data_IF_572357294319
#
_entry.id   IF_572357294319
#
_cell.length_a   1.000
_cell.length_b   1.000
_cell.length_c   1.000
_cell.angle_alpha   90.00
_cell.angle_beta   90.00
_cell.angle_gamma   90.00
#
_symmetry.space_group_name_H-M   'P 1'
#
loop_
_entity.id
_entity.type
_entity.pdbx_description
1 polymer ?
#
# COMPACT_ATOMS: atom_id res chain seq x y z
N UNK A 1 10.68 3.50 34.21
CA UNK A 1 11.55 4.68 34.42
C UNK A 1 13.19 3.99 34.10
N UNK A 2 13.06 3.15 34.93
CA UNK A 2 14.79 2.66 35.38
C UNK A 2 15.60 2.35 33.68
N UNK A 3 14.75 1.26 33.21
CA UNK A 3 15.17 1.09 31.43
C UNK A 3 15.38 1.67 30.67
N UNK A 4 14.17 2.26 30.40
CA UNK A 4 14.38 3.24 29.63
C UNK A 4 15.70 4.44 29.79
N UNK A 5 16.10 4.74 31.04
CA UNK A 5 17.62 5.70 30.78
C UNK A 5 18.51 4.24 30.72
N UNK A 6 18.60 3.42 30.86
CA UNK A 6 19.80 2.54 30.61
C UNK A 6 19.82 1.96 28.91
N UNK A 7 18.70 1.44 28.48
CA UNK A 7 18.62 0.83 27.47
C UNK A 7 18.03 1.79 26.13
N UNK A 8 17.23 2.89 26.04
CA UNK A 8 16.60 3.42 25.53
C UNK A 8 14.86 2.88 25.92
N UNK A 9 14.18 3.72 24.06
CA UNK A 9 12.74 3.63 24.56
C UNK A 9 12.54 2.33 24.09
N UNK A 10 13.17 1.78 22.60
CA UNK A 10 12.42 0.49 22.27
C UNK A 10 12.60 -0.38 23.02
N UNK A 11 13.78 -0.57 23.79
CA UNK A 11 14.03 -1.55 24.31
C UNK A 11 12.70 -2.12 25.90
N UNK A 12 12.85 -1.16 26.45
CA UNK A 12 12.12 -0.88 27.24
C UNK A 12 10.45 -1.46 27.22
N UNK A 13 9.89 -0.67 25.82
CA UNK A 13 8.63 -1.14 25.13
C UNK A 13 8.79 -2.83 24.64
N UNK A 14 9.90 -3.37 24.27
CA UNK A 14 9.96 -4.94 23.92
C UNK A 14 9.64 -5.44 24.88
N UNK A 15 10.62 -4.72 25.82
CA UNK A 15 10.63 -5.83 27.41
C UNK A 15 8.99 -5.92 28.44
N UNK A 16 8.32 -4.52 27.76
CA UNK A 16 6.67 -4.64 28.04
C UNK A 16 5.68 -5.33 27.54
N UNK A 17 6.61 -5.30 25.91
CA UNK A 17 5.84 -6.87 25.30
C UNK A 17 6.01 -8.48 25.70
N UNK A 18 7.59 -8.16 26.31
CA UNK A 18 7.99 -9.74 26.30
C UNK A 18 7.72 -9.94 27.97
N UNK A 19 6.81 -9.43 28.73
CA UNK A 19 5.93 -9.19 29.97
C UNK A 19 4.40 -9.73 30.50
N UNK A 20 3.82 -9.59 28.78
CA UNK A 20 2.87 -10.18 28.29
C UNK A 20 2.69 -11.70 28.37
N UNK A 21 1.43 -12.48 29.27
CA UNK A 21 1.34 -13.83 28.54
C UNK A 21 0.79 -13.94 27.46
N UNK A 22 1.02 -15.48 27.77
CA UNK A 22 0.67 -15.91 25.85
C UNK A 22 -0.22 -15.73 25.09
N UNK A 23 -1.85 -15.85 25.79
CA UNK A 23 -2.45 -15.36 25.47
C UNK A 23 -2.78 -13.70 25.06
N UNK A 24 -2.23 -13.21 25.97
CA UNK A 24 -2.05 -11.66 25.11
C UNK A 24 -1.26 -11.12 24.06
N UNK A 25 -0.69 -12.16 23.90
CA UNK A 25 0.46 -11.87 22.15
C UNK A 25 0.09 -12.65 21.35
N UNK A 26 -1.15 -13.35 21.68
CA UNK A 26 -1.33 -14.68 20.37
C UNK A 26 -1.47 -13.92 18.84
N UNK A 27 -1.92 -12.88 18.86
CA UNK A 27 -1.93 -12.05 17.43
C UNK A 27 -1.48 -10.69 17.95
N UNK A 28 -0.32 -10.91 16.99
CA UNK A 28 0.51 -9.40 16.66
C UNK A 28 0.70 -8.89 15.30
N UNK A 29 0.27 -7.69 14.93
CA UNK A 29 0.53 -6.75 14.36
C UNK A 29 2.03 -6.08 14.17
N UNK A 30 2.70 -6.04 13.02
CA UNK A 30 4.07 -5.32 12.73
C UNK A 30 3.89 -4.55 11.40
N UNK A 31 4.09 -3.22 12.09
CA UNK A 31 4.18 -2.15 11.23
C UNK A 31 5.79 -1.76 10.96
N UNK A 32 5.99 -1.37 9.96
CA UNK A 32 7.64 -0.91 9.20
C UNK A 32 7.35 0.26 9.68
N UNK A 33 6.66 1.26 9.04
CA UNK A 33 6.57 2.66 8.75
C UNK A 33 4.66 2.63 9.45
N UNK A 34 4.69 4.34 10.03
CA UNK A 34 2.85 4.87 10.34
C UNK A 34 2.23 4.75 9.13
N UNK A 35 2.78 4.11 7.52
CA UNK A 35 1.82 3.84 6.69
C UNK A 35 1.35 2.51 6.54
N UNK A 36 1.53 1.90 7.38
CA UNK A 36 1.19 0.36 7.12
C UNK A 36 0.37 -0.20 7.68
N UNK A 37 -0.54 0.66 8.94
CA UNK A 37 -1.65 0.43 9.71
C UNK A 37 -2.92 0.77 9.08
N UNK A 38 -2.64 1.72 7.91
CA UNK A 38 -4.17 2.25 6.77
C UNK A 38 -4.17 0.32 6.26
N UNK A 39 -3.37 -1.16 6.31
CA UNK A 39 -4.09 -2.15 5.46
C UNK A 39 -4.04 -3.17 6.67
N UNK A 40 -4.15 -3.02 7.25
CA UNK A 40 -4.03 -3.47 8.75
C UNK A 40 -6.11 -2.96 9.22
N UNK A 41 -6.28 -1.87 9.06
CA UNK A 41 -7.20 -1.31 10.12
C UNK A 41 -8.62 -1.58 9.69
N UNK A 42 -9.20 -2.37 9.32
CA UNK A 42 -10.34 -2.99 8.49
C UNK A 42 -10.38 -4.28 9.59
N UNK A 43 -9.09 -5.26 9.71
CA UNK A 43 -8.69 -6.69 10.18
C UNK A 43 -8.75 -6.22 11.36
N UNK A 44 -7.97 -5.14 12.07
CA UNK A 44 -8.26 -4.83 13.19
C UNK A 44 -9.48 -4.64 13.95
N UNK A 45 -10.22 -3.95 13.24
CA UNK A 45 -11.51 -3.33 13.66
C UNK A 45 -12.10 -4.22 13.58
N UNK A 46 -12.25 -5.46 13.10
CA UNK A 46 -13.30 -6.85 12.86
C UNK A 46 -12.98 -7.90 14.36
N UNK A 47 -11.57 -7.89 14.17
CA UNK A 47 -10.64 -8.18 15.38
C UNK A 47 -11.16 -8.35 16.85
N UNK A 48 -11.17 -6.38 17.00
CA UNK A 48 -11.35 -6.09 18.41
C UNK A 48 -12.60 -5.46 18.66
N UNK A 49 -13.52 -5.07 17.39
CA UNK A 49 -14.35 -4.60 18.17
C UNK A 49 -15.88 -5.63 17.89
N UNK A 50 -15.77 -6.83 16.45
CA UNK A 50 -16.54 -7.52 16.49
C UNK A 50 -16.59 -8.65 17.17
N UNK A 51 -15.26 -8.90 17.41
CA UNK A 51 -14.51 -10.70 17.93
C UNK A 51 -14.16 -10.56 19.08
N UNK A 52 -13.99 -9.76 19.98
CA UNK A 52 -13.67 -9.23 20.64
C UNK A 52 -12.01 -9.64 21.32
N UNK A 53 -11.40 -9.78 20.29
CA UNK A 53 -10.18 -10.02 20.25
C UNK A 53 -8.92 -9.63 20.82
N UNK A 54 -7.95 -9.67 21.66
CA UNK A 54 -6.96 -8.79 22.37
C UNK A 54 -5.93 -8.69 20.30
N UNK A 55 -5.33 -8.18 20.41
CA UNK A 55 -4.45 -8.02 19.94
C UNK A 55 -2.90 -7.01 20.61
N UNK A 56 -1.91 -7.42 19.91
CA UNK A 56 -0.76 -6.79 20.22
C UNK A 56 -0.40 -5.84 18.74
N UNK A 57 -0.27 -4.50 18.52
CA UNK A 57 0.20 -3.61 17.72
C UNK A 57 1.62 -2.90 18.14
N UNK A 58 2.46 -3.74 17.44
CA UNK A 58 4.29 -3.46 17.31
C UNK A 58 4.37 -2.51 16.26
N UNK A 59 4.87 -1.32 16.21
CA UNK A 59 5.46 -0.49 14.98
C UNK A 59 7.16 -0.18 15.37
N UNK A 60 7.69 -0.14 14.24
CA UNK A 60 8.96 0.95 14.10
C UNK A 60 9.09 2.21 14.26
N UNK A 61 7.73 2.63 13.62
CA UNK A 61 7.49 4.20 13.33
C UNK A 61 6.85 4.85 15.18
N UNK A 62 8.03 6.01 15.18
CA UNK A 62 7.64 6.64 16.40
C UNK A 62 6.50 7.69 16.41
N UNK A 63 6.09 8.06 15.07
CA UNK A 63 5.03 8.85 14.81
C UNK A 63 3.47 7.96 14.73
N UNK A 64 3.82 6.82 14.79
CA UNK A 64 2.75 5.95 14.72
C UNK A 64 1.44 6.23 15.01
N UNK A 65 0.12 6.87 14.72
CA UNK A 65 -1.20 6.97 15.11
C UNK A 65 -1.57 6.11 16.50
N UNK A 66 -1.40 5.07 15.75
CA UNK A 66 -1.76 3.70 16.59
C UNK A 66 -1.23 3.71 18.42
N UNK A 67 0.01 3.95 18.34
CA UNK A 67 0.53 4.25 19.80
C UNK A 67 -0.28 5.23 20.92
N UNK A 68 -0.93 5.98 20.18
CA UNK A 68 -2.28 6.89 21.45
C UNK A 68 -3.41 6.20 21.18
N UNK A 69 -3.85 5.08 20.48
CA UNK A 69 -4.80 4.27 20.55
C UNK A 69 -5.30 4.31 21.82
N UNK A 70 -7.13 4.97 21.82
CA UNK A 70 -7.17 3.76 23.36
C UNK A 70 -8.40 3.00 23.40
N UNK A 71 -8.41 2.01 22.22
CA UNK A 71 -8.73 0.65 22.67
C UNK A 71 -8.24 -0.12 23.57
N UNK A 72 -8.93 -0.50 24.21
CA UNK A 72 -8.50 -1.35 25.84
C UNK A 72 -8.24 -3.04 25.15
N UNK A 73 -8.49 -3.34 23.81
CA UNK A 73 -8.22 -4.34 23.34
C UNK A 73 -7.04 -4.23 22.18
N UNK A 74 -6.39 -3.11 21.97
CA UNK A 74 -5.02 -3.19 21.12
C UNK A 74 -3.88 -2.44 22.24
N UNK A 75 -2.66 -3.43 22.35
CA UNK A 75 -2.05 -2.70 22.84
C UNK A 75 -0.65 -2.72 21.97
N UNK A 76 -0.40 -1.41 21.86
CA UNK A 76 0.44 -1.05 21.10
C UNK A 76 1.84 -0.60 21.51
N UNK A 77 3.59 -1.09 21.19
CA UNK A 77 4.52 -1.38 21.57
C UNK A 77 5.29 -0.11 20.15
N UNK A 78 6.34 0.95 20.81
CA UNK A 78 7.70 0.87 19.88
C UNK A 78 8.76 0.35 19.92
N UNK A 79 9.21 -0.23 18.65
CA UNK A 79 10.64 -1.28 18.72
C UNK A 79 11.83 -0.51 17.95
N UNK A 80 11.67 0.94 17.50
CA UNK A 80 12.19 1.79 16.61
C UNK A 80 12.54 0.28 15.12
N UNK A 81 13.83 0.66 14.66
CA UNK A 81 14.40 -0.01 13.41
C UNK A 81 15.83 -0.63 13.57
N UNK A 82 16.30 -0.49 15.35
CA UNK A 82 17.36 -1.12 15.63
C UNK A 82 17.70 -2.26 16.08
N UNK A 83 18.56 -2.62 16.79
CA UNK A 83 18.36 -3.83 17.45
C UNK A 83 17.34 -4.61 18.44
N UNK A 84 16.80 -3.76 18.82
CA UNK A 84 15.34 -4.20 19.79
C UNK A 84 14.70 -5.13 18.60
N UNK A 85 14.30 -4.40 17.19
CA UNK A 85 13.50 -5.10 16.50
C UNK A 85 14.14 -6.28 16.08
N UNK A 86 15.30 -6.26 15.85
CA UNK A 86 15.29 -7.71 15.13
C UNK A 86 15.64 -8.62 16.06
N UNK A 87 15.79 -8.33 17.71
CA UNK A 87 15.50 -8.81 18.67
C UNK A 87 14.40 -9.83 18.96
N UNK A 88 13.06 -8.91 18.62
CA UNK A 88 11.93 -8.70 18.65
C UNK A 88 11.61 -10.40 17.90
N UNK A 89 11.89 -9.86 16.53
CA UNK A 89 11.76 -10.59 15.20
C UNK A 89 12.06 -12.73 15.91
N UNK A 90 13.46 -12.54 16.33
CA UNK A 90 13.93 -13.55 16.37
C UNK A 90 13.91 -14.32 17.80
N UNK A 91 12.93 -13.47 18.72
CA UNK A 91 12.47 -14.21 20.25
C UNK A 91 11.08 -14.36 20.29
N UNK A 92 10.23 -13.60 19.31
CA UNK A 92 8.58 -13.52 19.47
C UNK A 92 8.16 -14.77 19.95
N UNK A 93 7.57 -14.53 20.71
CA UNK A 93 6.58 -15.71 21.12
C UNK A 93 5.09 -15.61 20.83
N UNK A 94 4.25 -15.57 19.95
CA UNK A 94 3.35 -15.39 19.45
C UNK A 94 2.82 -16.40 18.57
N UNK A 95 0.99 -16.67 18.63
CA UNK A 95 0.92 -17.83 17.59
C UNK A 95 0.82 -17.68 16.05
N UNK A 96 0.35 -15.76 15.85
CA UNK A 96 0.14 -14.96 14.19
C UNK A 96 0.86 -13.40 14.57
N UNK A 97 2.13 -13.84 13.61
CA UNK A 97 2.37 -12.28 13.27
C UNK A 97 1.86 -12.02 12.13
N UNK A 98 1.45 -10.92 11.88
CA UNK A 98 0.72 -10.62 10.05
C UNK A 98 1.04 -9.24 10.22
N UNK A 99 1.70 -8.93 9.22
CA UNK A 99 2.61 -7.55 8.49
C UNK A 99 2.70 -7.52 7.07
N UNK A 100 2.87 -6.18 6.61
CA UNK A 100 3.17 -5.60 5.02
C UNK A 100 4.58 -6.00 4.74
N UNK A 101 5.55 -6.30 5.73
CA UNK A 101 6.86 -6.34 4.93
C UNK A 101 7.04 -7.35 4.26
N UNK A 102 7.97 -7.50 3.21
CA UNK A 102 8.05 -8.36 2.54
C UNK A 102 9.39 -8.86 2.77
N UNK A 103 10.37 -10.28 2.17
CA UNK A 103 11.45 -10.33 2.41
C UNK A 103 12.04 -10.84 3.73
N UNK A 104 11.10 -11.84 4.36
CA UNK A 104 11.42 -12.59 5.78
C UNK A 104 12.34 -13.65 5.49
N UNK A 105 13.52 -14.05 6.33
CA UNK A 105 14.50 -14.41 6.13
C UNK A 105 15.50 -14.05 5.30
N UNK A 106 15.33 -12.73 4.37
CA UNK A 106 16.28 -12.35 3.24
C UNK A 106 17.58 -11.18 3.89
N UNK A 107 16.93 -10.21 5.17
CA UNK A 107 18.12 -9.52 5.78
C UNK A 107 18.39 -10.03 7.23
N UNK A 108 17.62 -8.60 8.26
CA UNK A 108 18.04 -8.72 9.78
C UNK A 108 16.30 -9.34 10.02
N UNK A 109 15.67 -9.22 9.25
CA UNK A 109 14.19 -9.65 10.09
C UNK A 109 14.50 -11.29 9.12
N UNK A 110 14.34 -12.09 11.07
CA UNK A 110 14.55 -13.36 10.45
C UNK A 110 12.77 -14.57 11.12
N UNK A 111 12.55 -15.41 11.17
CA UNK A 111 11.27 -15.92 11.46
C UNK A 111 11.98 -15.88 13.01
N UNK A 112 10.94 -16.46 14.47
CA UNK A 112 11.46 -16.43 15.28
C UNK A 112 11.97 -18.09 15.41
N UNK A 113 12.96 -17.74 15.98
CA UNK A 113 13.79 -18.77 16.95
C UNK A 113 13.09 -19.70 18.07
N UNK A 114 12.32 -18.96 18.66
CA UNK A 114 12.41 -19.85 19.73
C UNK A 114 10.57 -20.13 20.19
N UNK A 115 9.97 -19.68 19.03
CA UNK A 115 8.32 -20.50 18.90
C UNK A 115 8.02 -20.69 17.40
N UNK A 116 7.10 -21.53 17.61
CA UNK A 116 6.57 -21.93 15.73
C UNK A 116 5.53 -20.74 15.59
N UNK A 117 5.49 -19.55 15.23
CA UNK A 117 4.80 -18.50 14.57
C UNK A 117 4.08 -18.90 13.80
N UNK A 118 2.92 -18.31 13.34
CA UNK A 118 2.12 -18.45 12.14
C UNK A 118 2.47 -16.99 11.27
N UNK A 119 3.04 -17.06 9.97
CA UNK A 119 3.63 -15.66 9.56
C UNK A 119 2.67 -15.36 8.24
N UNK A 120 1.64 -14.52 8.63
CA UNK A 120 0.74 -13.97 7.26
C UNK A 120 1.30 -12.80 6.88
N UNK A 121 1.28 -12.99 5.81
CA UNK A 121 1.46 -11.65 4.37
C UNK A 121 0.71 -10.76 4.43
N UNK A 122 0.16 -9.28 4.25
CA UNK A 122 -0.96 -8.80 3.83
C UNK A 122 -0.47 -7.89 2.92
N UNK A 123 -1.23 -7.49 1.73
CA UNK A 123 -0.47 -7.32 0.54
C UNK A 123 -1.16 -5.51 0.75
N UNK A 124 0.05 -4.26 0.59
CA UNK A 124 -0.30 -3.01 0.46
C UNK A 124 -0.42 -2.62 -0.94
N UNK A 125 -0.87 -3.11 -1.87
CA UNK A 125 -0.20 -3.14 -3.27
C UNK A 125 -1.65 -3.62 -4.16
N UNK A 126 -2.42 -3.31 -5.22
CA UNK A 126 -2.51 -4.13 -6.19
C UNK A 126 -2.41 -5.04 -7.01
N UNK A 127 -0.59 -3.96 -7.07
CA UNK A 127 0.14 -4.71 -8.42
C UNK A 127 0.50 -6.25 -8.10
N UNK A 128 1.03 -6.90 -9.96
CA UNK A 128 1.78 -7.79 -10.01
C UNK A 128 2.58 -8.39 -8.73
N UNK A 129 2.95 -9.48 -8.47
CA UNK A 129 4.02 -10.09 -7.40
C UNK A 129 5.04 -10.09 -7.66
N UNK A 130 5.08 -10.91 -8.62
CA UNK A 130 6.35 -11.75 -9.37
C UNK A 130 6.92 -10.50 -10.17
N UNK A 131 6.83 -9.18 -10.56
CA UNK A 131 7.26 -8.61 -10.91
C UNK A 131 8.25 -7.20 -9.94
N UNK A 132 6.94 -6.74 -8.93
CA UNK A 132 7.47 -5.69 -8.05
C UNK A 132 7.73 -6.06 -6.81
N UNK A 133 7.85 -7.26 -5.98
CA UNK A 133 8.62 -8.05 -5.57
C UNK A 133 10.17 -8.40 -6.02
N UNK A 134 11.03 -8.47 -5.08
CA UNK A 134 12.08 -9.53 -5.31
C UNK A 134 11.66 -10.87 -5.10
N UNK A 135 12.64 -11.48 -5.97
CA UNK A 135 12.90 -12.96 -5.76
C UNK A 135 12.66 -13.47 -4.22
N UNK A 136 11.88 -14.49 -4.27
CA UNK A 136 11.97 -14.85 -2.63
C UNK A 136 11.50 -14.17 -1.50
N UNK A 137 10.76 -12.89 -2.10
CA UNK A 137 10.00 -11.66 -1.12
C UNK A 137 9.11 -12.40 -0.05
N UNK A 138 8.19 -13.96 -0.91
CA UNK A 138 6.86 -14.21 -0.06
C UNK A 138 7.25 -16.08 0.53
N UNK A 139 8.86 -16.44 0.58
CA UNK A 139 8.64 -18.24 0.55
C UNK A 139 8.62 -18.71 1.74
N UNK A 140 9.45 -17.47 2.80
CA UNK A 140 9.51 -17.78 4.13
C UNK A 140 7.79 -17.19 4.84
N UNK A 141 6.39 -16.91 4.18
CA UNK A 141 5.44 -16.69 4.87
C UNK A 141 4.45 -18.08 5.05
N UNK A 142 3.38 -18.14 5.83
CA UNK A 142 2.57 -19.28 5.98
C UNK A 142 1.16 -19.04 5.38
N UNK A 143 0.79 -18.27 5.11
CA UNK A 143 -0.03 -17.84 4.51
C UNK A 143 -0.27 -16.06 4.10
N UNK A 144 -0.95 -15.87 2.73
CA UNK A 144 -0.58 -14.77 2.34
C UNK A 144 -2.35 -14.22 1.63
N UNK A 145 -2.69 -13.06 2.16
CA UNK A 145 -3.60 -12.30 2.25
C UNK A 145 -3.79 -11.50 1.10
N UNK A 146 -4.45 -12.45 -0.66
CA UNK A 146 -4.50 -12.07 -1.81
C UNK A 146 -5.23 -11.04 -1.88
N UNK A 147 -5.08 -9.67 -2.95
CA UNK A 147 -5.63 -8.81 -3.26
C UNK A 147 -6.95 -9.36 -4.07
N UNK A 148 -6.65 -10.10 -5.11
CA UNK A 148 -7.49 -10.76 -6.43
C UNK A 148 -6.33 -11.73 -6.92
N UNK A 149 -7.48 -12.97 -7.84
CA UNK A 149 -6.96 -13.81 -8.69
C UNK A 149 -5.43 -14.05 -8.82
N UNK A 150 -4.95 -12.65 -9.50
CA UNK A 150 -3.70 -12.32 -10.39
C UNK A 150 -2.65 -13.16 -9.33
N UNK A 151 -2.60 -12.58 -8.28
CA UNK A 151 -1.51 -12.60 -6.90
C UNK A 151 -1.56 -14.00 -6.82
N UNK A 152 -2.59 -14.36 -6.70
CA UNK A 152 -2.89 -16.30 -6.17
C UNK A 152 -2.49 -17.10 -7.77
N UNK A 153 -2.51 -16.68 -8.84
CA UNK A 153 -1.65 -17.22 -9.96
C UNK A 153 -0.29 -17.06 -9.81
N UNK A 154 -0.18 -15.86 -9.58
CA UNK A 154 1.31 -15.21 -9.96
C UNK A 154 2.35 -16.22 -9.01
N UNK A 155 1.87 -16.09 -7.65
CA UNK A 155 2.70 -16.79 -6.37
C UNK A 155 2.48 -18.62 -6.75
N UNK A 156 1.32 -18.95 -7.16
CA UNK A 156 1.26 -20.53 -7.25
C UNK A 156 2.60 -20.72 -8.79
N UNK A 157 2.31 -19.71 -9.76
CA UNK A 157 3.23 -20.13 -10.75
C UNK A 157 4.79 -19.92 -10.03
N UNK A 158 5.02 -19.77 -9.22
CA UNK A 158 6.38 -18.91 -8.47
C UNK A 158 6.31 -20.31 -7.69
N UNK A 159 5.74 -20.73 -7.05
CA UNK A 159 5.54 -22.15 -6.19
C UNK A 159 5.96 -23.69 -7.20
N UNK A 160 5.75 -23.45 -8.46
CA UNK A 160 6.13 -24.36 -8.95
C UNK A 160 7.29 -24.32 -9.83
N UNK A 161 7.34 -22.60 -10.28
CA UNK A 161 8.88 -22.66 -10.83
C UNK A 161 10.11 -22.92 -10.20
N UNK A 162 10.07 -22.68 -8.82
CA UNK A 162 11.21 -22.28 -8.14
C UNK A 162 10.80 -24.14 -7.07
N UNK A 163 9.96 -24.84 -6.94
CA UNK A 163 9.53 -26.28 -6.14
C UNK A 163 9.63 -25.30 -4.97
N UNK A 164 9.01 -24.34 -4.73
CA UNK A 164 8.30 -24.15 -3.37
C UNK A 164 7.56 -25.05 -2.62
N UNK A 165 7.47 -25.22 -1.44
CA UNK A 165 6.19 -25.62 -0.37
C UNK A 165 4.93 -24.37 -0.69
N UNK A 166 3.67 -25.08 -1.22
CA UNK A 166 2.31 -23.92 -1.56
C UNK A 166 2.26 -23.55 0.38
N UNK A 167 1.91 -22.15 -0.55
CA UNK A 167 1.61 -21.16 1.00
C UNK A 167 0.14 -21.06 1.48
N UNK A 168 -0.64 -20.95 2.40
CA UNK A 168 -2.04 -21.23 2.41
C UNK A 168 -2.05 -19.44 1.54
N UNK A 169 -2.81 -18.96 0.37
CA UNK A 169 -3.59 -18.34 -0.60
C UNK A 169 -4.58 -18.07 0.40
N UNK A 170 -5.25 -16.88 0.62
CA UNK A 170 -6.58 -16.19 1.06
C UNK A 170 -7.29 -15.07 0.01
N UNK A 171 -8.30 -15.56 -0.28
CA UNK A 171 -8.99 -14.50 -1.27
C UNK A 171 -9.75 -13.58 0.05
N UNK A 172 -8.76 -12.59 0.03
CA UNK A 172 -8.75 -11.38 1.01
C UNK A 172 -9.38 -10.43 0.48
N UNK A 173 -8.72 -9.56 -0.78
CA UNK A 173 -9.63 -8.41 -0.89
C UNK A 173 -8.46 -7.22 -0.59
N UNK A 174 -8.35 -6.21 -0.70
CA UNK A 174 -7.56 -4.85 -0.11
C UNK A 174 -8.48 -3.87 0.65
N UNK A 175 -8.24 -3.79 2.05
CA UNK A 175 -8.46 -3.34 3.25
C UNK A 175 -8.14 -1.29 2.95
N UNK A 176 -7.37 -1.33 1.94
CA UNK A 176 -7.29 0.34 1.79
C UNK A 176 -8.01 0.96 0.79
N UNK A 177 -8.56 -0.09 -0.09
CA UNK A 177 -9.48 0.44 -0.74
C UNK A 177 -11.00 0.34 -0.25
N UNK A 178 -11.34 -0.65 0.69
CA UNK A 178 -12.47 -0.64 1.58
C UNK A 178 -12.57 0.72 2.24
N UNK A 179 -11.40 0.99 3.00
CA UNK A 179 -11.39 2.06 3.33
C UNK A 179 -12.18 3.45 2.76
N UNK A 180 -11.63 3.69 1.67
CA UNK A 180 -11.38 4.98 0.81
C UNK A 180 -12.83 4.36 0.24
N UNK A 181 -13.50 3.71 -0.62
CA UNK A 181 -14.64 3.42 -0.89
C UNK A 181 -15.92 3.96 0.44
N UNK A 182 -15.61 3.87 1.72
CA UNK A 182 -16.24 3.67 2.60
C UNK A 182 -16.53 5.32 2.85
N UNK A 183 -15.01 5.95 2.81
CA UNK A 183 -14.90 7.46 3.05
C UNK A 183 -15.33 8.19 2.03
N UNK A 184 -15.62 7.81 0.40
CA UNK A 184 -16.22 8.27 -0.66
C UNK A 184 -17.70 8.45 0.13
N UNK A 185 -18.34 7.68 0.18
CA UNK A 185 -19.90 7.41 0.82
C UNK A 185 -20.04 8.48 1.50
N UNK A 186 -19.42 8.70 2.76
CA UNK A 186 -19.54 9.86 3.97
C UNK A 186 -19.19 11.10 2.88
N UNK A 187 -18.04 11.26 2.36
CA UNK A 187 -17.68 12.48 1.22
C UNK A 187 -18.85 13.35 0.34
N UNK A 188 -19.86 12.67 -0.20
CA UNK A 188 -20.80 12.60 -1.23
C UNK A 188 -20.65 14.15 -1.34
N UNK A 189 -20.85 14.96 -0.85
CA UNK A 189 -20.66 16.83 -0.89
C UNK A 189 -19.41 17.67 -1.31
N UNK A 190 -18.26 16.55 -1.36
CA UNK A 190 -16.99 17.33 -1.53
C UNK A 190 -17.18 17.55 -3.18
N UNK A 191 -17.67 18.15 -4.27
CA UNK A 191 -17.61 18.32 -5.24
C UNK A 191 -16.54 19.56 -5.74
N UNK A 192 -16.22 19.27 -5.08
CA UNK A 192 -14.49 20.05 -5.28
C UNK A 192 -13.63 19.70 -5.98
N UNK A 193 -13.67 18.88 -7.36
CA UNK A 193 -12.66 18.86 -8.29
C UNK A 193 -12.30 19.73 -9.50
N UNK A 194 -12.68 21.19 -8.75
CA UNK A 194 -12.40 22.48 -9.63
C UNK A 194 -11.69 23.73 -8.54
N UNK A 195 -10.78 24.21 -8.25
CA UNK A 195 -10.35 25.41 -7.39
C UNK A 195 -11.67 26.24 -7.17
N UNK A 196 -11.58 27.32 -6.31
CA UNK A 196 -12.63 28.37 -6.32
C UNK A 196 -12.74 29.09 -7.51
N UNK A 197 -11.66 29.35 -8.19
CA UNK A 197 -11.95 30.14 -9.18
C UNK A 197 -12.26 29.03 -10.89
N UNK A 198 -12.34 28.02 -10.49
CA UNK A 198 -12.94 27.49 -11.45
C UNK A 198 -12.08 25.90 -12.13
N UNK A 199 -10.44 26.45 -11.77
CA UNK A 199 -9.79 25.46 -12.53
C UNK A 199 -9.39 24.09 -12.07
N UNK A 200 -9.64 23.05 -12.90
CA UNK A 200 -9.72 21.85 -12.96
C UNK A 200 -8.34 21.22 -12.11
N UNK A 201 -8.22 20.28 -10.92
CA UNK A 201 -7.54 19.60 -10.52
C UNK A 201 -7.01 18.38 -10.71
N UNK A 202 -5.13 18.91 -11.16
CA UNK A 202 -4.79 17.84 -12.11
C UNK A 202 -3.79 17.04 -10.75
N UNK A 203 -3.61 15.80 -10.22
CA UNK A 203 -3.34 15.01 -10.01
C UNK A 203 -1.98 14.29 -10.56
N UNK A 204 -1.06 14.59 -10.08
CA UNK A 204 0.59 13.93 -10.11
C UNK A 204 0.67 12.88 -9.56
N UNK A 205 0.92 11.69 -9.88
CA UNK A 205 1.35 10.72 -8.40
C UNK A 205 1.52 9.54 -9.22
N UNK A 206 3.42 9.64 -9.43
CA UNK A 206 4.03 8.47 -9.98
C UNK A 206 4.54 7.23 -8.88
N UNK A 207 4.63 6.88 -9.69
CA UNK A 207 6.16 5.36 -8.92
C UNK A 207 7.19 5.96 -8.75
N UNK A 208 7.99 5.29 -8.16
CA UNK A 208 9.58 5.62 -7.96
C UNK A 208 10.83 4.90 -8.69
N UNK A 209 11.59 5.81 -9.26
CA UNK A 209 12.55 5.01 -9.50
C UNK A 209 13.44 5.74 -10.56
N UNK A 210 14.64 5.64 -11.15
CA UNK A 210 15.76 6.67 -11.60
C UNK A 210 15.18 6.86 -13.21
N UNK A 211 14.07 5.94 -13.84
CA UNK A 211 13.49 6.01 -15.56
C UNK A 211 12.18 6.35 -14.70
N UNK A 212 11.84 6.93 -13.74
CA UNK A 212 10.13 7.29 -13.51
C UNK A 212 9.76 8.67 -13.81
N UNK A 213 8.32 8.62 -13.70
CA UNK A 213 7.73 10.33 -14.59
C UNK A 213 8.69 11.30 -13.69
N UNK A 214 8.77 11.43 -12.84
CA UNK A 214 9.75 12.73 -12.21
C UNK A 214 10.97 12.81 -12.45
N UNK A 215 11.07 12.23 -12.76
CA UNK A 215 12.59 12.06 -12.75
C UNK A 215 13.34 12.44 -14.53
N UNK A 216 12.14 11.90 -15.18
CA UNK A 216 12.56 12.54 -16.56
C UNK A 216 11.52 13.46 -17.37
N UNK A 217 10.48 13.17 -16.93
CA UNK A 217 9.59 14.30 -17.83
C UNK A 217 8.99 15.32 -16.83
N UNK A 218 9.24 15.05 -15.33
CA UNK A 218 8.31 15.77 -14.54
C UNK A 218 8.11 16.77 -14.59
N UNK A 219 9.14 18.07 -15.09
CA UNK A 219 9.33 19.18 -14.76
C UNK A 219 8.38 19.63 -16.10
N UNK A 220 8.40 19.20 -17.66
CA UNK A 220 7.82 19.31 -18.53
C UNK A 220 6.13 19.21 -18.54
N UNK A 221 5.96 18.07 -18.02
CA UNK A 221 4.86 17.61 -17.59
C UNK A 221 3.69 18.71 -16.62
N UNK A 222 4.67 18.91 -15.91
CA UNK A 222 4.11 20.41 -14.28
C UNK A 222 3.78 21.57 -15.30
N UNK A 223 4.80 21.94 -16.69
CA UNK A 223 4.65 22.86 -16.97
C UNK A 223 3.74 23.29 -18.28
N UNK A 224 3.54 22.08 -18.97
CA UNK A 224 2.78 21.78 -19.90
C UNK A 224 0.94 22.29 -19.46
N UNK A 225 0.87 21.54 -18.40
CA UNK A 225 -0.51 21.59 -17.45
C UNK A 225 -0.93 23.03 -16.65
N UNK A 226 0.23 23.65 -16.51
CA UNK A 226 0.20 24.83 -16.10
C UNK A 226 -0.32 26.02 -17.08
N UNK A 227 0.71 26.27 -18.28
CA UNK A 227 0.25 26.97 -19.17
C UNK A 227 -0.94 26.84 -19.98
N UNK A 228 -1.58 24.95 -19.74
CA UNK A 228 -2.88 25.15 -20.12
C UNK A 228 -4.13 25.68 -18.96
N UNK A 229 -3.30 26.23 -18.03
CA UNK A 229 -4.36 26.97 -16.85
C UNK A 229 -5.04 25.42 -16.45
N UNK A 230 -4.61 24.40 -15.89
CA UNK A 230 -4.80 23.47 -15.04
C UNK A 230 -4.14 23.85 -13.26
N UNK A 231 -4.90 23.44 -12.44
CA UNK A 231 -4.77 23.56 -10.99
C UNK A 231 -3.47 22.10 -10.98
N UNK A 232 -2.28 22.52 -10.59
CA UNK A 232 -1.46 21.05 -10.92
C UNK A 232 -0.60 20.69 -9.22
N UNK A 233 -1.20 19.80 -8.47
CA UNK A 233 -0.89 18.83 -7.67
C UNK A 233 0.29 17.93 -8.12
N UNK A 234 1.52 17.85 -7.35
CA UNK A 234 2.53 17.03 -7.51
C UNK A 234 2.65 16.17 -6.41
N UNK A 235 1.94 14.81 -6.16
CA UNK A 235 2.68 13.99 -4.82
C UNK A 235 3.97 12.74 -5.42
N UNK A 236 5.14 12.96 -4.73
CA UNK A 236 6.09 12.25 -5.29
C UNK A 236 5.78 11.03 -4.22
N UNK A 237 5.93 9.75 -4.97
CA UNK A 237 6.57 8.11 -4.07
C UNK A 237 7.21 9.01 -2.57
N UNK A 238 6.54 8.16 -1.42
CA UNK A 238 8.45 8.63 -0.66
C UNK A 238 9.28 8.15 -0.58
N UNK A 239 9.76 6.73 -1.40
CA UNK A 239 10.96 6.69 -1.76
C UNK A 239 11.35 7.37 -2.98
N UNK A 240 10.74 8.42 -3.80
CA UNK A 240 11.32 9.49 -4.36
C UNK A 240 11.78 11.28 -3.85
N UNK A 241 11.06 11.08 -2.23
CA UNK A 241 11.82 11.53 -1.84
C UNK A 241 13.04 11.70 -1.02
N UNK A 242 12.94 10.48 -0.34
CA UNK A 242 13.98 9.56 0.43
C UNK A 242 15.05 9.83 -0.56
N UNK A 243 15.16 9.03 -1.81
CA UNK A 243 16.36 8.70 -2.66
C UNK A 243 16.68 9.64 -3.53
N UNK A 244 15.96 10.74 -4.15
CA UNK A 244 15.82 11.79 -4.78
C UNK A 244 15.71 13.05 -4.54
N UNK A 245 16.18 13.52 -3.74
CA UNK A 245 15.32 14.66 -2.90
C UNK A 245 15.93 16.02 -3.78
N UNK A 246 16.96 15.80 -4.51
CA UNK A 246 16.86 17.22 -5.56
C UNK A 246 16.42 17.07 -6.64
N UNK A 247 15.58 16.20 -7.12
CA UNK A 247 14.20 16.26 -8.35
C UNK A 247 13.40 17.08 -7.47
N UNK A 248 12.83 16.63 -6.14
CA UNK A 248 11.71 16.98 -5.87
C UNK A 248 12.14 18.75 -5.29
N UNK A 249 13.21 18.82 -4.95
CA UNK A 249 13.88 20.52 -5.06
C UNK A 249 13.71 21.35 -6.09
N UNK A 250 14.12 20.62 -7.44
CA UNK A 250 14.07 20.92 -8.51
C UNK A 250 12.75 21.61 -9.23
N UNK A 251 12.22 20.62 -9.02
CA UNK A 251 10.12 20.72 -9.57
C UNK A 251 10.06 22.02 -8.74
N UNK A 252 10.18 21.79 -7.43
CA UNK A 252 9.96 23.12 -6.36
C UNK A 252 9.97 24.52 -6.38
N UNK A 253 11.41 24.92 -7.00
CA UNK A 253 12.16 25.56 -7.74
C UNK A 253 11.60 26.24 -8.64
N UNK A 254 11.49 25.71 -9.70
CA UNK A 254 11.23 25.65 -10.77
C UNK A 254 9.16 26.58 -10.91
N UNK A 255 8.64 26.07 -10.10
CA UNK A 255 7.25 26.30 -10.13
C UNK A 255 6.64 26.66 -8.97
N UNK A 256 7.39 26.86 -7.33
CA UNK A 256 6.91 27.61 -6.12
C UNK A 256 6.43 28.98 -6.39
N UNK A 257 6.53 29.41 -7.55
CA UNK A 257 5.80 31.19 -7.46
C UNK A 257 4.11 30.99 -8.41
N UNK A 258 4.15 29.72 -8.74
CA UNK A 258 3.44 29.78 -9.35
C UNK A 258 1.99 29.50 -8.71
N UNK A 259 0.80 30.04 -8.54
CA UNK A 259 -0.11 29.98 -7.25
C UNK A 259 -1.44 29.29 -7.66
N UNK A 260 -1.03 28.14 -8.64
CA UNK A 260 -1.56 26.91 -9.21
C UNK A 260 -0.80 25.10 -9.37
N UNK A 261 -0.08 25.26 -8.48
CA UNK A 261 0.97 24.39 -8.30
C UNK A 261 1.28 24.31 -6.59
N UNK A 262 1.04 23.10 -6.29
CA UNK A 262 1.13 22.34 -5.00
C UNK A 262 1.87 21.21 -5.25
N UNK A 263 2.93 20.66 -4.13
CA UNK A 263 3.78 19.69 -3.92
C UNK A 263 3.36 19.20 -2.54
N UNK A 264 2.54 17.96 -2.68
CA UNK A 264 1.93 16.93 -1.86
C UNK A 264 3.01 16.13 -0.92
N UNK A 265 3.47 16.25 -0.39
CA UNK A 265 4.55 15.38 0.48
C UNK A 265 4.11 14.79 1.37
N UNK A 266 2.67 14.60 2.15
CA UNK A 266 1.68 14.01 3.21
C UNK A 266 1.10 13.10 2.26
N UNK A 267 2.16 11.92 2.02
CA UNK A 267 1.70 10.79 1.40
C UNK A 267 0.55 9.81 2.18
N UNK A 268 0.04 10.29 3.44
CA UNK A 268 -0.81 9.55 4.58
C UNK A 268 -1.90 9.95 4.13
N UNK A 269 -2.41 10.94 3.93
CA UNK A 269 -3.85 11.95 3.17
C UNK A 269 -4.78 11.13 2.04
N UNK A 270 -5.19 10.85 1.93
CA UNK A 270 -6.38 10.34 0.69
C UNK A 270 -7.12 11.75 0.28
N UNK A 271 -6.97 12.58 0.99
CA UNK A 271 -8.22 13.68 0.64
C UNK A 271 -8.31 14.02 -1.24
N UNK A 272 -6.97 14.42 -1.34
CA UNK A 272 -6.76 14.77 -2.79
C UNK A 272 -7.44 13.87 -3.97
N UNK A 273 -7.15 12.58 -3.52
CA UNK A 273 -7.87 11.71 -4.82
C UNK A 273 -9.05 12.09 -5.09
N UNK A 274 -10.08 12.26 -4.19
CA UNK A 274 -11.46 12.37 -4.08
C UNK A 274 -11.65 14.13 -4.77
N UNK A 275 -10.70 15.18 -4.37
CA UNK A 275 -11.11 16.54 -5.14
C UNK A 275 -10.17 16.59 -6.57
N UNK A 276 -9.98 15.34 -7.07
CA UNK A 276 -9.37 15.34 -8.52
C UNK A 276 -9.80 15.53 -9.13
N UNK A 277 -9.78 16.42 -10.21
CA UNK A 277 -10.77 16.40 -11.78
C UNK A 277 -9.70 14.94 -12.81
N UNK A 278 -8.79 14.50 -12.29
CA UNK A 278 -8.02 13.89 -13.04
C UNK A 278 -6.58 13.10 -12.67
N UNK A 279 -6.27 12.27 -13.08
CA UNK A 279 -4.98 11.49 -11.66
C UNK A 279 -3.90 11.61 -13.48
N UNK A 280 -2.86 11.75 -13.58
CA UNK A 280 -1.48 11.38 -14.26
C UNK A 280 -0.87 10.63 -13.43
N UNK A 281 -0.46 9.28 -14.08
CA UNK A 281 0.33 8.04 -13.38
C UNK A 281 1.09 7.86 -14.40
N UNK A 282 1.95 6.72 -13.82
CA UNK A 282 3.06 5.76 -14.58
C UNK A 282 2.47 4.72 -14.12
N UNK A 283 3.56 3.62 -13.35
CA UNK A 283 3.07 2.08 -13.13
C UNK A 283 2.77 2.28 -11.61
N UNK A 284 2.95 3.00 -11.06
CA UNK A 284 2.08 3.23 -9.78
C UNK A 284 0.71 2.52 -9.02
N UNK A 285 0.77 2.14 -8.13
CA UNK A 285 -0.39 1.56 -7.34
C UNK A 285 -1.88 2.86 -7.50
N UNK A 286 -1.35 3.81 -7.01
CA UNK A 286 -2.84 4.82 -7.04
C UNK A 286 -3.26 4.97 -7.51
N UNK A 287 -2.99 4.88 -9.46
CA UNK A 287 -3.76 4.52 -10.47
C UNK A 287 -4.99 3.52 -10.34
N UNK A 288 -4.83 2.59 -9.30
CA UNK A 288 -5.63 1.16 -9.36
C UNK A 288 -6.73 1.79 -8.52
N UNK A 289 -5.76 2.30 -7.42
CA UNK A 289 -6.88 2.82 -6.61
C UNK A 289 -7.89 3.87 -6.77
N UNK A 290 -7.36 5.09 -7.61
CA UNK A 290 -7.91 6.16 -8.11
C UNK A 290 -9.43 5.65 -8.56
N UNK A 291 -8.71 5.16 -10.26
CA UNK A 291 -9.59 4.48 -10.84
C UNK A 291 -10.78 3.33 -10.37
N UNK A 292 -10.51 2.40 -9.11
CA UNK A 292 -10.98 2.01 -8.35
C UNK A 292 -12.62 2.93 -7.25
N UNK A 293 -11.96 3.54 -6.18
CA UNK A 293 -12.50 4.74 -5.67
C UNK A 293 -13.32 5.61 -6.53
N UNK A 294 -12.72 6.54 -7.09
CA UNK A 294 -13.45 7.21 -8.19
C UNK A 294 -13.97 7.19 -9.44
N UNK A 295 -14.20 6.31 -9.52
CA UNK A 295 -14.67 6.18 -11.03
C UNK A 295 -13.97 6.15 -12.06
N UNK A 296 -13.33 6.95 -11.93
CA UNK A 296 -12.66 7.66 -13.06
C UNK A 296 -11.41 7.51 -13.70
N UNK A 297 -11.65 7.69 -15.11
CA UNK A 297 -9.92 7.41 -15.56
C UNK A 297 -8.48 7.93 -15.14
N UNK A 298 -7.53 7.06 -15.69
CA UNK A 298 -6.50 7.40 -15.28
C UNK A 298 -5.48 7.47 -16.62
N UNK A 299 -4.86 8.74 -16.76
CA UNK A 299 -3.73 8.88 -17.72
C UNK A 299 -2.22 8.54 -17.24
N UNK A 300 -2.02 7.66 -18.17
CA UNK A 300 -1.01 6.94 -17.70
C UNK A 300 0.52 7.18 -18.29
N UNK A 301 1.71 7.82 -17.93
CA UNK A 301 2.97 8.64 -18.77
C UNK A 301 3.37 7.11 -18.93
N UNK A 302 3.79 6.56 -20.11
CA UNK A 302 4.43 5.06 -20.38
C UNK A 302 5.99 5.26 -20.40
N UNK A 303 6.43 5.79 -19.18
CA UNK A 303 8.10 5.46 -18.96
C UNK A 303 8.59 4.18 -18.87
N UNK A 304 9.71 3.95 -18.79
CA UNK A 304 10.14 2.66 -18.38
C UNK A 304 9.74 1.97 -17.21
N UNK A 305 9.36 0.69 -17.17
CA UNK A 305 8.72 0.21 -16.24
C UNK A 305 9.53 -0.53 -14.65
N UNK A 306 9.97 0.31 -13.74
CA UNK A 306 10.71 -0.69 -12.67
C UNK A 306 10.19 -1.89 -12.99
N UNK A 307 11.57 -2.92 -12.77
CA UNK A 307 11.42 -3.97 -12.69
C UNK A 307 12.19 -4.46 -11.42
N UNK A 308 11.54 -4.44 -10.06
CA UNK A 308 12.55 -4.81 -8.30
C UNK A 308 13.08 -6.55 -8.95
N UNK A 309 12.37 -7.30 -9.54
CA UNK A 309 12.73 -8.75 -9.48
C UNK A 309 13.46 -9.10 -11.06
N UNK A 310 15.10 -9.28 -11.66
CA UNK A 310 15.06 -9.48 -12.70
C UNK A 310 14.86 -10.73 -13.12
N UNK A 311 14.94 -11.96 -12.33
CA UNK A 311 14.01 -13.16 -12.59
C UNK A 311 12.82 -13.14 -13.02
N UNK A 312 11.95 -11.93 -13.21
CA UNK A 312 10.10 -12.03 -13.15
C UNK A 312 10.03 -12.80 -14.37
N UNK A 313 10.64 -12.96 -15.98
CA UNK A 313 10.62 -13.66 -16.67
C UNK A 313 10.51 -15.16 -16.75
N UNK A 314 10.71 -15.81 -15.74
CA UNK A 314 10.79 -17.12 -15.23
C UNK A 314 9.09 -17.46 -14.60
N UNK A 315 8.51 -16.49 -14.93
CA UNK A 315 7.07 -16.16 -14.45
C UNK A 315 6.53 -16.48 -15.73
N UNK A 316 5.54 -16.84 -16.35
CA UNK A 316 4.58 -16.89 -17.10
C UNK A 316 3.41 -16.02 -17.44
N UNK A 317 2.83 -15.66 -16.13
CA UNK A 317 1.64 -14.73 -15.67
C UNK A 317 2.37 -12.86 -16.50
N UNK A 318 1.15 -12.49 -17.22
CA UNK A 318 1.37 -11.76 -17.51
C UNK A 318 1.12 -10.52 -15.77
N UNK A 319 1.50 -9.81 -16.24
CA UNK A 319 1.89 -8.60 -14.56
C UNK A 319 0.10 -7.61 -15.00
N UNK A 320 -0.43 -7.62 -13.76
CA UNK A 320 -1.78 -6.98 -13.78
C UNK A 320 -1.66 -5.58 -14.23
N UNK A 321 -0.66 -5.04 -14.14
CA UNK A 321 -0.50 -3.90 -14.77
C UNK A 321 -0.09 -3.24 -16.43
N UNK A 322 0.04 -4.70 -17.11
CA UNK A 322 0.25 -4.31 -18.60
C UNK A 322 -1.20 -5.27 -18.61
N UNK A 323 -1.87 -5.39 -18.05
CA UNK A 323 -3.47 -5.94 -18.59
C UNK A 323 -4.28 -5.19 -18.55
N UNK A 324 -4.08 -3.87 -17.40
CA UNK A 324 -5.16 -3.22 -17.43
C UNK A 324 -5.21 -1.87 -17.72
N UNK A 325 -4.19 -1.11 -17.18
CA UNK A 325 -4.07 0.52 -17.61
C UNK A 325 -4.82 1.02 -18.65
N UNK A 326 -4.21 0.45 -19.37
CA UNK A 326 -5.55 0.97 -21.15
C UNK A 326 -7.42 0.24 -21.21
N UNK A 327 -7.52 0.01 -20.32
CA UNK A 327 -8.76 -0.45 -19.92
C UNK A 327 -9.68 0.18 -19.22
N UNK A 328 -8.45 1.01 -18.35
CA UNK A 328 -9.28 1.69 -16.54
C UNK A 328 -8.71 3.31 -17.42
N UNK A 329 -7.60 3.85 -18.34
CA UNK A 329 -7.89 5.13 -18.27
C UNK A 329 -6.76 4.67 -19.76
N UNK A 330 -5.88 5.77 -20.29
CA UNK A 330 -4.83 6.04 -21.43
C UNK A 330 -3.33 6.10 -21.22
N UNK A 331 -2.79 5.33 -22.03
CA UNK A 331 -1.83 5.61 -22.26
C UNK A 331 -0.78 6.02 -23.04
N UNK A 332 0.09 7.20 -22.68
CA UNK A 332 0.45 7.99 -23.43
C UNK A 332 2.28 8.07 -23.10
N UNK A 333 2.46 8.74 -24.79
CA UNK A 333 4.36 8.58 -24.55
C UNK A 333 4.81 9.63 -23.86
N UNK A 334 5.88 9.25 -23.12
CA UNK A 334 6.73 10.69 -22.71
C UNK A 334 6.88 11.88 -24.13
N UNK A 335 7.20 11.11 -25.27
CA UNK A 335 7.06 12.01 -26.56
C UNK A 335 6.18 12.92 -27.10
N UNK A 336 4.76 13.05 -26.30
CA UNK A 336 3.31 13.30 -26.31
C UNK A 336 2.74 14.13 -25.45
N UNK A 337 3.66 14.96 -24.63
CA UNK A 337 3.51 15.21 -23.63
C UNK A 337 2.46 16.77 -23.79
N UNK A 338 2.51 17.19 -25.00
CA UNK A 338 1.72 18.87 -25.32
C UNK A 338 0.50 18.03 -25.73
N UNK A 339 0.58 16.84 -26.16
CA UNK A 339 -1.22 16.57 -26.43
C UNK A 339 -1.80 16.29 -25.29
N UNK A 340 -1.14 16.13 -23.96
CA UNK A 340 -2.45 15.74 -22.58
C UNK A 340 -3.53 16.68 -22.21
N UNK A 341 -3.46 17.97 -22.40
CA UNK A 341 -4.29 18.94 -22.56
C UNK A 341 -5.95 18.32 -23.55
N UNK A 342 -5.27 18.18 -24.86
CA UNK A 342 -6.49 17.63 -25.71
C UNK A 342 -6.80 16.34 -24.75
N UNK A 343 -5.88 15.28 -24.01
CA UNK A 343 -6.35 14.21 -24.28
C UNK A 343 -7.23 13.84 -22.75
N UNK A 344 -6.68 15.02 -21.83
CA UNK A 344 -7.86 14.92 -20.65
C UNK A 344 -8.98 15.19 -21.32
N UNK A 345 -8.96 16.77 -21.91
CA UNK A 345 -10.53 16.81 -22.05
C UNK A 345 -11.45 15.37 -22.76
N UNK A 346 -10.93 15.13 -23.86
CA UNK A 346 -11.37 14.12 -24.53
C UNK A 346 -11.95 12.85 -24.01
N UNK A 347 -11.07 12.24 -22.69
CA UNK A 347 -11.35 11.57 -22.00
C UNK A 347 -12.52 11.52 -20.93
N UNK A 348 -12.21 12.64 -20.39
CA UNK A 348 -13.46 13.01 -19.25
C UNK A 348 -14.81 13.76 -19.87
N UNK A 349 -14.69 13.71 -21.57
CA UNK A 349 -15.79 13.95 -22.29
C UNK A 349 -16.87 12.62 -21.68
N UNK A 350 -16.20 11.68 -21.75
CA UNK A 350 -16.66 10.70 -22.22
C UNK A 350 -16.47 9.34 -20.90
N UNK A 351 -16.61 9.66 -19.21
CA UNK A 351 -16.40 9.45 -18.25
C UNK A 351 -17.18 8.44 -17.92
N UNK A 352 -18.50 8.74 -18.44
CA UNK A 352 -19.62 7.17 -17.87
C UNK A 352 -18.98 6.16 -18.95
N UNK A 353 -18.32 6.01 -19.85
CA UNK A 353 -18.36 4.75 -20.63
C UNK A 353 -17.05 4.07 -19.94
N UNK A 354 -16.20 4.96 -19.49
CA UNK A 354 -14.68 4.58 -18.21
C UNK A 354 -15.30 3.92 -17.12
N UNK A 355 -16.34 4.92 -16.35
CA UNK A 355 -17.23 4.49 -15.23
C UNK A 355 -18.06 2.68 -15.44
N UNK A 356 -18.38 2.46 -16.55
CA UNK A 356 -18.86 1.14 -16.32
C UNK A 356 -17.77 0.11 -16.49
N UNK A 357 -16.50 0.58 -17.06
CA UNK A 357 -15.81 -0.58 -17.63
C UNK A 357 -14.79 -0.78 -16.49
N UNK A 358 -14.51 0.65 -15.64
CA UNK A 358 -13.74 0.25 -14.13
C UNK A 358 -14.06 -0.13 -13.51
N UNK A 359 -15.69 -0.29 -13.11
CA UNK A 359 -17.21 -0.68 -12.30
C UNK A 359 -16.71 -2.41 -12.57
N UNK A 360 -16.99 -2.87 -13.62
CA UNK A 360 -16.45 -4.32 -14.43
C UNK A 360 -14.96 -4.86 -13.73
N UNK A 361 -13.97 -3.98 -13.92
CA UNK A 361 -12.96 -4.60 -13.97
C UNK A 361 -12.16 -4.67 -12.77
N UNK A 362 -12.85 -3.25 -11.59
CA UNK A 362 -12.75 -3.61 -10.22
C UNK A 362 -13.41 -5.04 -9.68
N UNK A 363 -14.73 -5.62 -10.35
CA UNK A 363 -15.26 -6.79 -9.44
C UNK A 363 -14.61 -7.98 -9.80
N UNK A 364 -13.91 -8.12 -11.45
CA UNK A 364 -13.10 -9.10 -11.37
C UNK A 364 -11.53 -9.66 -11.27
N UNK A 365 -10.89 -7.94 -10.69
CA UNK A 365 -9.86 -7.81 -10.38
C UNK A 365 -9.25 -8.28 -8.89
N UNK A 366 -10.60 -7.44 -7.44
CA UNK A 366 -10.34 -7.62 -6.65
C UNK A 366 -11.39 -8.60 -5.65
N UNK A 367 -10.66 -9.44 -4.79
CA UNK A 367 -11.79 -10.09 -3.91
C UNK A 367 -12.76 -9.77 -2.85
N UNK A 368 -13.56 -9.99 -2.44
CA UNK A 368 -14.63 -9.38 -1.40
C UNK A 368 -14.21 -7.59 -1.16
N UNK A 369 -14.89 -7.51 -2.14
CA UNK A 369 -14.87 -5.73 -1.87
C UNK A 369 -16.14 -5.66 -1.02
N UNK A 370 -15.51 -4.43 -0.29
CA UNK A 370 -15.89 -3.92 0.92
C UNK A 370 -16.04 -5.05 2.48
N UNK A 371 -15.19 -6.14 2.23
CA UNK A 371 -15.86 -7.30 3.32
C UNK A 371 -14.28 -7.57 3.29
N UNK A 372 -13.02 -7.19 2.75
CA UNK A 372 -11.44 -7.53 3.24
C UNK A 372 -11.21 -7.93 4.61
N UNK A 373 -12.13 -6.73 5.65
CA UNK A 373 -11.52 -6.89 6.74
C UNK A 373 -12.22 -8.13 7.81
N UNK A 374 -13.53 -8.23 7.43
CA UNK A 374 -14.17 -9.37 8.44
C UNK A 374 -13.63 -10.90 7.53
N UNK A 375 -13.10 -10.70 6.03
CA UNK A 375 -12.53 -12.14 5.47
C UNK A 375 -11.31 -12.39 6.32
N UNK A 376 -10.06 -11.15 6.60
CA UNK A 376 -8.71 -11.54 7.01
C UNK A 376 -8.82 -11.55 8.63
N UNK A 377 -9.66 -11.31 8.96
CA UNK A 377 -10.28 -11.61 10.85
C UNK A 377 -10.77 -12.83 10.96
N UNK A 378 -11.57 -13.04 9.86
CA UNK A 378 -12.05 -14.68 10.13
C UNK A 378 -11.41 -15.29 9.98
N UNK A 379 -10.30 -15.34 9.10
CA UNK A 379 -8.97 -16.02 8.62
C UNK A 379 -7.86 -16.18 9.75
N UNK A 380 -7.41 -14.97 10.67
CA UNK A 380 -6.80 -15.14 11.33
C UNK A 380 -7.46 -15.81 12.31
N UNK A 381 -8.28 -15.47 13.29
CA UNK A 381 -9.28 -16.63 14.34
C UNK A 381 -9.35 -17.89 13.46
N UNK A 382 -9.38 -18.33 12.82
CA UNK A 382 -9.62 -20.01 12.06
C UNK A 382 -7.74 -20.54 12.44
N UNK A 383 -7.03 -19.71 11.31
CA UNK A 383 -5.63 -20.00 11.97
C UNK A 383 -5.15 -19.93 13.80
N UNK A 384 -5.75 -19.39 14.60
CA UNK A 384 -5.52 -19.10 15.69
C UNK A 384 -5.93 -20.37 16.68
N UNK A 385 -7.18 -21.00 16.08
CA UNK A 385 -8.01 -22.10 16.53
C UNK A 385 -7.03 -22.88 16.36
N UNK A 386 -6.44 -23.50 14.77
CA UNK A 386 -6.07 -24.65 14.40
C UNK A 386 -4.23 -24.64 15.19
N UNK A 387 -4.00 -23.53 15.46
CA UNK A 387 -2.55 -23.41 16.94
C UNK A 387 -2.95 -24.11 17.84
N UNK A 388 -3.96 -23.82 18.77
CA UNK A 388 -4.33 -24.19 19.84
C UNK A 388 -4.85 -26.04 19.82
N UNK A 389 -5.38 -26.48 18.25
CA UNK A 389 -5.56 -27.70 18.95
C UNK A 389 -4.40 -28.53 18.58
N UNK A 390 -3.10 -28.03 18.24
CA UNK A 390 -1.85 -28.36 17.56
C UNK A 390 -1.35 -28.61 19.06
N UNK A 391 -1.47 -27.59 19.67
CA UNK A 391 -0.73 -27.51 21.19
C UNK A 391 -1.09 -28.16 22.30
N UNK A 392 -2.18 -28.90 22.13
CA UNK A 392 -3.15 -30.04 22.91
C UNK A 392 -2.52 -31.13 22.76
#
# INVERSE_FOLDING_TARGET
KFFKKILGEEWAELQKFNQLNQDERSIVFYAEDSSSFVHFEQIIYELTEKMECQICYVTSAKDDPILSNQNKRIRAFYIGLGTARITFFLELKAKILVMTMPDLETYQIKRSKVYPVHYVYVFHSINSTHRNYRKSAFDHFDSIFCVGRHQIEEIRATESVYNLNPKNLVEHGYGLLDKLQKNKSVKKTANNIKTKDGKKNILVAPSWGEKGLLETVGSDLVRILLDNKYHVIVRPHPMTIRKWPHIIKKIKQEFNDNLDFEMETNTNSFETLYSTYGLISDWSGIGFEYAFVCERPVLYIDVPQKTNNPYYNDITCKPLENSIRNLIGKIISPNELENIPKIIESTYENIECFKTKIQKIQKQTIFNLEQSGIRGAQEIVKILHEKKTQSN
#
